data_IF_941869282733
#
_entry.id   IF_941869282733
#
_cell.length_a   1.000
_cell.length_b   1.000
_cell.length_c   1.000
_cell.angle_alpha   90.00
_cell.angle_beta   90.00
_cell.angle_gamma   90.00
#
_symmetry.space_group_name_H-M   'P 1'
#
loop_
_entity.id
_entity.type
_entity.pdbx_description
1 polymer ?
#
# COMPACT_ATOMS: atom_id res chain seq x y z
N UNK A 1 -9.40 9.75 -11.44
CA UNK A 1 -8.54 9.96 -10.51
C UNK A 1 -7.11 9.08 -11.11
N UNK A 2 -5.95 9.52 -10.87
CA UNK A 2 -4.97 8.78 -11.30
C UNK A 2 -4.48 7.79 -10.38
N UNK A 3 -4.16 6.70 -11.31
CA UNK A 3 -4.03 5.20 -10.28
C UNK A 3 -3.13 5.09 -9.09
N UNK A 4 -1.88 6.47 -9.30
CA UNK A 4 -1.22 6.17 -8.35
C UNK A 4 -1.73 6.97 -7.24
N UNK A 5 -2.72 8.03 -7.47
CA UNK A 5 -3.09 8.57 -6.51
C UNK A 5 -4.11 7.30 -5.23
N UNK A 6 -4.70 6.64 -6.56
CA UNK A 6 -5.65 5.77 -5.87
C UNK A 6 -4.45 4.55 -4.92
N UNK A 7 -3.45 3.92 -5.10
CA UNK A 7 -2.71 2.85 -4.46
C UNK A 7 -2.28 4.01 -3.35
N UNK A 8 -1.77 5.46 -3.33
CA UNK A 8 -1.07 6.33 -2.35
C UNK A 8 -2.45 6.50 -1.49
N UNK A 9 -3.56 6.37 -1.81
CA UNK A 9 -4.49 6.29 -0.32
C UNK A 9 -4.90 5.13 0.10
N UNK A 10 -5.19 4.11 -0.81
CA UNK A 10 -5.09 2.32 -0.16
C UNK A 10 -3.92 2.59 0.83
N UNK A 11 -2.49 2.59 0.46
CA UNK A 11 -1.75 2.62 1.29
C UNK A 11 -1.48 3.39 2.99
N UNK A 12 -2.24 4.64 2.49
CA UNK A 12 -2.27 5.09 3.83
C UNK A 12 -3.05 4.91 4.77
N UNK A 13 -4.45 3.89 4.04
CA UNK A 13 -6.19 3.38 4.64
C UNK A 13 -5.04 2.35 5.43
N UNK A 14 -4.61 1.27 4.58
CA UNK A 14 -3.58 0.02 5.67
C UNK A 14 -2.87 0.36 6.48
N UNK A 15 -2.28 1.62 6.24
CA UNK A 15 -0.77 2.21 7.68
C UNK A 15 -1.49 2.27 8.67
N UNK A 16 -3.15 3.21 8.45
CA UNK A 16 -3.75 3.86 9.40
C UNK A 16 -4.88 2.34 10.22
N UNK A 17 -5.26 1.32 9.46
CA UNK A 17 -5.22 -0.08 9.90
C UNK A 17 -4.52 -0.47 10.88
N UNK A 18 -3.18 -0.56 10.38
CA UNK A 18 -1.80 -0.98 11.13
C UNK A 18 -1.91 -0.41 12.34
N UNK A 19 -2.03 0.74 12.57
CA UNK A 19 -1.60 1.29 13.67
C UNK A 19 -3.13 1.41 14.91
N UNK A 20 -3.88 1.04 14.43
CA UNK A 20 -5.28 0.89 15.07
C UNK A 20 -5.71 -0.74 15.23
N UNK A 21 -5.23 -1.39 14.94
CA UNK A 21 -5.16 -2.90 15.55
C UNK A 21 -4.66 -3.54 16.07
N UNK A 22 -5.04 -4.39 17.12
CA UNK A 22 -4.29 -4.57 18.10
C UNK A 22 -4.22 -6.44 17.64
N UNK A 23 -4.95 -7.01 16.36
CA UNK A 23 -4.39 -8.04 16.11
C UNK A 23 -3.33 -8.38 15.45
N UNK A 24 -2.16 -8.92 16.53
CA UNK A 24 -0.64 -9.18 15.21
C UNK A 24 -1.43 -9.65 13.90
N UNK A 25 -1.88 -10.82 13.67
CA UNK A 25 -2.13 -11.67 12.50
C UNK A 25 -3.09 -10.46 11.43
N UNK A 26 -4.27 -10.05 11.92
CA UNK A 26 -3.91 -8.52 10.92
C UNK A 26 -3.40 -7.92 10.68
N UNK A 27 -2.21 -7.12 11.33
CA UNK A 27 -1.34 -6.36 11.08
C UNK A 27 -0.16 -7.45 9.97
N UNK A 28 0.05 -7.72 10.13
CA UNK A 28 0.86 -9.37 8.85
C UNK A 28 0.31 -8.75 8.14
N UNK A 29 -1.02 -8.87 7.93
CA UNK A 29 -1.72 -9.42 6.61
C UNK A 29 -1.61 -7.68 5.71
N UNK A 30 -1.84 -6.76 6.98
CA UNK A 30 -1.79 -5.79 5.75
C UNK A 30 -0.66 -5.16 5.56
N UNK A 31 0.37 -5.51 6.48
CA UNK A 31 1.71 -5.75 5.89
C UNK A 31 2.25 -5.87 4.54
N UNK A 32 1.72 -7.23 4.61
CA UNK A 32 1.95 -7.83 2.85
C UNK A 32 1.43 -6.72 1.88
N UNK A 33 -0.20 -6.58 2.44
CA UNK A 33 -0.91 -5.66 1.06
C UNK A 33 0.40 -4.29 1.10
N UNK A 34 0.51 -3.99 1.78
CA UNK A 34 1.41 -2.63 1.79
C UNK A 34 2.13 -2.68 0.90
N UNK A 35 3.20 -3.78 1.27
CA UNK A 35 4.30 -4.12 0.56
C UNK A 35 4.16 -4.82 -0.96
N UNK A 36 3.22 -5.03 -1.16
CA UNK A 36 2.64 -5.88 -2.71
C UNK A 36 2.30 -4.30 -3.30
N UNK A 37 1.69 -3.16 -2.52
CA UNK A 37 1.00 -2.09 -3.49
C UNK A 37 2.45 -1.01 -3.27
N UNK A 38 3.34 -1.23 -2.67
CA UNK A 38 4.43 -0.39 -2.79
C UNK A 38 4.97 -0.46 -3.57
N UNK A 39 5.22 -2.06 -3.97
CA UNK A 39 5.85 -2.89 -5.15
C UNK A 39 5.34 -2.35 -6.44
N UNK A 40 4.26 -2.20 -6.49
CA UNK A 40 3.56 -2.10 -7.87
C UNK A 40 3.50 -0.95 -8.09
N UNK A 41 3.37 0.25 -7.18
CA UNK A 41 3.70 1.55 -7.35
C UNK A 41 5.01 1.72 -7.88
N UNK A 42 5.96 1.24 -7.46
CA UNK A 42 7.42 1.54 -7.77
C UNK A 42 7.37 1.11 -9.41
N UNK A 43 6.58 -0.26 -9.78
CA UNK A 43 6.79 -0.71 -10.74
C UNK A 43 6.11 0.36 -12.14
N UNK A 44 5.21 0.83 -11.53
CA UNK A 44 4.03 1.62 -12.56
C UNK A 44 4.76 3.30 -12.44
N UNK A 45 5.98 3.80 -11.72
CA UNK A 45 6.62 4.65 -11.75
C UNK A 45 8.04 4.55 -12.66
N UNK A 46 8.36 3.26 -12.29
CA UNK A 46 9.58 2.64 -13.32
C UNK A 46 9.23 2.58 -15.07
N UNK A 47 8.12 2.37 -15.33
CA UNK A 47 7.50 2.37 -16.69
C UNK A 47 7.17 3.82 -17.16
N UNK A 48 6.59 4.36 -16.12
CA UNK A 48 6.37 5.69 -16.38
C UNK A 48 7.59 6.83 -17.02
N UNK A 49 8.57 6.73 -16.60
CA UNK A 49 9.87 7.03 -16.80
C UNK A 49 10.57 6.32 -18.00
N UNK A 50 10.02 5.46 -18.63
CA UNK A 50 10.95 4.57 -19.71
C UNK A 50 9.75 5.53 -21.20
#
# INVERSE_FOLDING_TARGET
>A
MEKREQHEAEIRRLEDAIRRTRSDRLRRDYGKAVRRMKKELRAYDLNRNL
#
